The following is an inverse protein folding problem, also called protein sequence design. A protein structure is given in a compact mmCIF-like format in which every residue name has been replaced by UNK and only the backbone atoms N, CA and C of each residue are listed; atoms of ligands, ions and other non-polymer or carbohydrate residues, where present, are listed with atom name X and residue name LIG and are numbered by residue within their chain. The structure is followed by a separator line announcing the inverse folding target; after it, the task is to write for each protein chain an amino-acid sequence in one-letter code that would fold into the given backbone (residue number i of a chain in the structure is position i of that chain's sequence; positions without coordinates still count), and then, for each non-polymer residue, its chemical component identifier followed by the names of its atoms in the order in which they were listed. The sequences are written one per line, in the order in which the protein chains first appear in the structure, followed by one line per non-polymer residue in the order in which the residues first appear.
data_IF_325990768410
#
_entry.id   IF_325990768410
#
_cell.length_a   1.000
_cell.length_b   1.000
_cell.length_c   1.000
_cell.angle_alpha   90.00
_cell.angle_beta   90.00
_cell.angle_gamma   90.00
#
_symmetry.space_group_name_H-M   'P 1'
#
loop_
_entity.id
_entity.type
_entity.pdbx_description
1 polymer ?
#
# COMPACT_ATOMS: atom_id res chain seq x y z
N UNK A 1 -12.86 -17.60 -7.15
CA UNK A 1 -11.93 -17.32 -8.59
C UNK A 1 -11.14 -16.49 -8.20
N UNK A 2 -11.45 -15.12 -7.52
CA UNK A 2 -10.02 -14.43 -7.13
C UNK A 2 -9.21 -14.75 -6.48
N UNK A 3 -9.53 -15.85 -5.49
CA UNK A 3 -8.28 -16.10 -4.84
C UNK A 3 -7.06 -17.25 -5.51
N UNK A 4 -7.95 -17.60 -6.21
CA UNK A 4 -6.79 -18.90 -7.37
C UNK A 4 -6.11 -17.26 -7.74
N UNK A 5 -6.32 -16.39 -8.65
CA UNK A 5 -5.74 -15.60 -9.20
C UNK A 5 -4.77 -14.60 -8.59
N UNK A 6 -4.65 -14.76 -7.19
CA UNK A 6 -4.19 -14.24 -6.22
C UNK A 6 -2.55 -14.99 -5.94
N UNK A 7 -3.61 -16.26 -5.58
CA UNK A 7 -2.47 -17.43 -5.74
C UNK A 7 -1.48 -17.81 -6.50
N UNK A 8 -1.81 -17.64 -8.19
CA UNK A 8 -1.11 -18.02 -8.51
C UNK A 8 -0.48 -16.79 -9.56
N UNK A 9 -0.76 -15.19 -8.71
CA UNK A 9 0.34 -14.15 -8.77
C UNK A 9 1.07 -14.37 -7.95
N UNK A 10 1.14 -15.19 -7.00
CA UNK A 10 2.33 -14.83 -5.96
C UNK A 10 3.10 -16.37 -6.08
N UNK A 11 2.24 -17.35 -6.92
CA UNK A 11 3.40 -18.01 -7.75
C UNK A 11 4.34 -18.08 -8.25
N UNK A 12 3.61 -16.72 -9.45
CA UNK A 12 4.32 -15.97 -10.54
C UNK A 12 5.95 -15.19 -9.88
N UNK A 13 5.64 -14.25 -8.90
CA UNK A 13 6.07 -13.62 -8.46
C UNK A 13 7.37 -14.33 -7.56
N UNK A 14 6.90 -15.76 -7.08
CA UNK A 14 7.79 -16.30 -6.37
C UNK A 14 8.88 -16.96 -7.01
N UNK A 15 8.28 -17.74 -8.26
CA UNK A 15 9.50 -18.30 -9.53
C UNK A 15 9.94 -16.97 -10.62
N UNK A 16 9.86 -15.82 -9.79
CA UNK A 16 10.61 -14.67 -10.90
C UNK A 16 10.10 -14.20 -12.09
N UNK A 17 8.57 -14.76 -12.54
CA UNK A 17 7.76 -14.41 -13.81
C UNK A 17 7.20 -13.47 -13.67
N UNK A 18 8.01 -12.26 -13.58
CA UNK A 18 7.54 -10.93 -13.34
C UNK A 18 6.45 -10.47 -14.56
N UNK A 19 6.49 -11.06 -15.78
CA UNK A 19 5.41 -10.56 -17.18
C UNK A 19 4.37 -11.28 -16.95
N UNK A 20 4.59 -12.49 -16.15
CA UNK A 20 3.08 -13.73 -15.88
C UNK A 20 2.60 -12.65 -14.85
N UNK A 21 3.49 -12.58 -13.86
CA UNK A 21 2.29 -11.78 -12.93
C UNK A 21 1.98 -10.22 -12.91
N UNK A 22 2.44 -9.68 -13.98
CA UNK A 22 1.83 -8.38 -14.13
C UNK A 22 0.58 -8.99 -15.53
N UNK A 23 0.67 -9.90 -16.32
CA UNK A 23 -0.53 -10.01 -16.81
C UNK A 23 -1.43 -10.53 -16.25
N UNK A 24 -1.55 -11.13 -14.95
CA UNK A 24 -2.56 -11.83 -13.94
C UNK A 24 -2.72 -10.35 -13.39
N UNK A 25 -2.42 -9.43 -12.72
CA UNK A 25 -2.23 -8.24 -11.58
C UNK A 25 -3.33 -7.76 -12.90
N UNK A 26 -3.12 -7.40 -14.04
CA UNK A 26 -3.99 -6.57 -15.14
C UNK A 26 -5.18 -7.32 -15.65
N UNK A 27 -5.30 -8.63 -15.85
CA UNK A 27 -6.72 -9.13 -15.65
C UNK A 27 -7.40 -9.08 -14.57
N UNK A 28 -7.07 -8.80 -13.20
CA UNK A 28 -7.88 -8.80 -11.86
C UNK A 28 -8.52 -6.94 -11.86
N UNK A 29 -7.20 -5.97 -12.55
CA UNK A 29 -8.13 -5.17 -13.37
C UNK A 29 -8.88 -4.93 -13.94
N UNK A 30 -8.84 -5.51 -15.02
CA UNK A 30 -10.04 -5.51 -16.22
C UNK A 30 -11.41 -5.84 -15.53
N UNK A 31 -11.24 -7.11 -14.71
CA UNK A 31 -12.47 -7.32 -13.84
C UNK A 31 -12.92 -6.60 -12.88
N UNK A 32 -12.05 -6.46 -11.96
CA UNK A 32 -12.36 -5.14 -10.96
C UNK A 32 -11.80 -3.84 -11.19
N UNK A 33 -12.19 -3.00 -11.96
CA UNK A 33 -11.53 -1.64 -11.67
C UNK A 33 -10.94 -0.67 -10.63
N UNK A 34 -10.15 0.09 -10.76
CA UNK A 34 -9.44 0.72 -9.66
C UNK A 34 -9.54 -0.57 -8.38
N UNK A 35 -9.26 -1.95 -8.65
CA UNK A 35 -8.38 -2.65 -7.05
C UNK A 35 -6.89 -1.89 -6.69
N UNK A 36 -7.07 -1.59 -5.58
CA UNK A 36 -5.86 -1.21 -5.00
C UNK A 36 -5.64 -2.09 -4.23
N UNK A 37 -5.53 -3.15 -4.12
CA UNK A 37 -4.45 -4.50 -4.16
C UNK A 37 -3.57 -5.19 -5.66
N UNK A 38 -4.24 -5.22 -6.57
CA UNK A 38 -3.91 -5.23 -7.86
C UNK A 38 -3.01 -4.26 -8.47
N UNK A 39 -3.41 -2.91 -8.17
CA UNK A 39 -2.56 -1.68 -8.12
C UNK A 39 -1.27 -1.54 -7.64
N UNK A 40 -1.25 -1.82 -5.89
CA UNK A 40 0.29 -2.08 -5.53
C UNK A 40 0.63 -3.62 -5.77
N UNK A 41 0.41 -4.75 -6.29
CA UNK A 41 1.67 -5.80 -6.70
C UNK A 41 1.64 -4.59 -8.24
N UNK A 42 1.10 -4.82 -8.86
CA UNK A 42 1.54 -3.79 -10.45
C UNK A 42 2.88 -2.46 -10.31
N UNK A 43 2.32 -2.30 -8.97
CA UNK A 43 3.96 -1.04 -8.44
C UNK A 43 4.87 -1.79 -8.33
N UNK A 44 4.89 -2.87 -7.19
CA UNK A 44 5.64 -3.89 -7.10
C UNK A 44 6.72 -4.48 -8.09
N UNK A 45 5.54 -4.76 -9.33
CA UNK A 45 6.36 -5.67 -9.91
C UNK A 45 6.64 -4.72 -11.68
N UNK A 46 6.33 -3.39 -11.49
CA UNK A 46 7.00 -2.04 -12.18
C UNK A 46 8.43 -1.94 -11.43
N UNK A 47 8.63 -1.43 -10.30
CA UNK A 47 9.92 -1.71 -9.71
C UNK A 47 10.56 -2.26 -9.74
N UNK A 48 10.44 -3.91 -9.46
CA UNK A 48 11.48 -4.81 -9.75
C UNK A 48 11.89 -5.11 -11.46
N UNK A 49 10.90 -4.53 -12.44
CA UNK A 49 11.24 -4.55 -13.77
C UNK A 49 12.02 -3.10 -14.34
N UNK A 50 12.40 -2.17 -12.85
CA UNK A 50 12.73 -1.12 -13.47
C UNK A 50 12.29 -0.23 -13.92
N UNK A 51 11.13 -0.26 -14.16
CA UNK A 51 10.08 0.47 -14.46
C UNK A 51 9.73 1.65 -13.87
N UNK A 52 10.72 2.35 -12.54
CA UNK A 52 10.18 3.28 -12.06
C UNK A 52 9.43 4.41 -11.79
N UNK A 53 8.98 5.29 -13.08
CA UNK A 53 7.91 6.17 -12.80
C UNK A 53 6.19 5.32 -13.15
N UNK A 54 6.41 4.18 -13.43
CA UNK A 54 4.90 3.76 -14.02
C UNK A 54 4.87 2.97 -12.75
N UNK A 55 6.12 2.35 -11.49
CA UNK A 55 5.77 1.79 -10.03
C UNK A 55 5.18 3.49 -9.41
N UNK A 56 5.93 4.25 -9.36
CA UNK A 56 5.16 5.72 -8.88
C UNK A 56 3.55 5.80 -8.83
N UNK A 57 3.53 5.64 -10.19
CA UNK A 57 1.96 6.21 -10.61
C UNK A 57 1.03 5.17 -10.10
N UNK A 58 1.40 3.89 -10.19
CA UNK A 58 0.68 2.59 -9.69
C UNK A 58 0.27 2.56 -8.34
N UNK A 59 1.72 3.36 -7.46
CA UNK A 59 1.88 3.20 -6.28
C UNK A 59 0.69 4.45 -5.38
N UNK A 60 0.66 5.58 -6.23
CA UNK A 60 -0.21 7.59 -6.28
C UNK A 60 -1.61 6.52 -6.42
N UNK A 61 -1.91 5.97 -7.23
CA UNK A 61 -2.82 5.45 -7.78
C UNK A 61 -3.81 4.58 -6.58
N UNK A 62 -2.90 3.74 -5.97
CA UNK A 62 -3.25 2.88 -4.76
C UNK A 62 -3.76 3.46 -3.86
N UNK A 63 -3.53 5.43 -3.62
CA UNK A 63 -4.02 5.74 -2.21
C UNK A 63 -4.87 6.36 -2.20
N UNK A 64 -6.00 5.84 -1.38
CA UNK A 64 -6.73 6.13 -0.87
C UNK A 64 -7.47 7.59 -0.77
N UNK A 65 -6.30 8.69 -0.82
CA UNK A 65 -6.13 10.08 -0.91
C UNK A 65 -5.59 11.05 -2.06
N UNK A 66 -5.25 9.94 -3.02
CA UNK A 66 -5.09 10.90 -4.19
C UNK A 66 -6.23 11.67 -4.79
N UNK A 67 -6.02 12.53 -4.81
CA UNK A 67 -7.13 13.63 -5.64
C UNK A 67 -6.57 13.81 -7.39
N UNK A 68 -7.37 13.98 -8.06
CA UNK A 68 -7.00 14.24 -9.53
C UNK A 68 -6.31 12.95 -10.45
N UNK A 69 -7.42 11.79 -10.43
CA UNK A 69 -7.28 11.64 -12.26
C UNK A 69 -8.68 10.60 -12.78
N UNK A 70 -9.69 10.69 -12.04
CA UNK A 70 -11.27 10.47 -12.32
C UNK A 70 -12.20 10.52 -11.70
N UNK A 71 -13.61 10.98 -11.80
CA UNK A 71 -14.17 11.89 -11.11
C UNK A 71 -14.91 11.22 -10.25
N UNK A 72 -15.23 11.82 -9.10
CA UNK A 72 -16.46 11.66 -7.68
C UNK A 72 -16.97 9.88 -7.73
N UNK A 73 -16.38 9.82 -6.35
CA UNK A 73 -17.24 10.09 -5.07
C UNK A 73 -19.01 9.50 -5.46
N UNK A 74 -18.87 8.04 -5.09
CA UNK A 74 -20.45 7.32 -4.88
C UNK A 74 -20.30 6.65 -3.63
N UNK A 75 -19.29 6.31 -3.09
CA UNK A 75 -19.35 5.34 -1.77
C UNK A 75 -19.22 4.00 -1.79
N UNK A 76 -18.73 3.93 -3.02
CA UNK A 76 -19.00 2.92 -3.98
C UNK A 76 -19.07 1.51 -3.85
N UNK A 77 -19.70 0.34 -4.56
CA UNK A 77 -19.05 -1.25 -4.75
C UNK A 77 -17.68 -1.52 -4.48
N UNK A 78 -16.72 -0.89 -5.71
CA UNK A 78 -15.75 -1.02 -5.76
C UNK A 78 -14.90 -0.84 -4.84
N UNK A 79 -16.06 -0.40 -3.71
CA UNK A 79 -14.16 0.00 -2.16
C UNK A 79 -15.07 -1.61 -1.35
N UNK A 80 -16.18 -1.94 -1.38
CA UNK A 80 -16.40 -3.72 -1.30
C UNK A 80 -15.28 -4.75 -2.05
N UNK A 81 -15.34 -4.18 -2.97
CA UNK A 81 -14.84 -5.35 -4.29
C UNK A 81 -13.38 -5.08 -3.90
N UNK A 82 -12.97 -4.24 -4.00
CA UNK A 82 -11.22 -4.09 -2.94
C UNK A 82 -10.83 -4.78 -1.95
N UNK A 83 -12.29 -4.66 -0.71
CA UNK A 83 -11.86 -5.15 0.34
C UNK A 83 -11.90 -6.82 0.14
N UNK A 84 -12.98 -7.04 -0.66
CA UNK A 84 -12.40 -8.74 -1.12
C UNK A 84 -11.72 -9.49 -1.54
N UNK A 85 -10.90 -8.35 -2.51
CA UNK A 85 -9.83 -8.83 -2.90
C UNK A 85 -8.51 -8.67 -2.01
N UNK A 86 -8.41 -7.94 -1.16
CA UNK A 86 -7.73 -7.49 0.21
C UNK A 86 -7.95 -8.83 0.97
N UNK A 87 -9.06 -9.36 1.05
CA UNK A 87 -9.64 -10.33 1.84
C UNK A 87 -8.90 -11.80 1.08
N UNK A 88 -9.13 -11.86 0.09
CA UNK A 88 -8.31 -13.18 -0.87
C UNK A 88 -6.79 -13.02 -0.87
N UNK A 89 -6.16 -11.90 -0.50
CA UNK A 89 -5.01 -11.61 -1.24
C UNK A 89 -3.80 -11.80 0.16
N UNK A 90 -4.75 -11.80 1.18
CA UNK A 90 -4.35 -12.22 2.96
C UNK A 90 -4.96 -12.75 3.80
N UNK A 91 -6.09 -13.95 2.66
CA UNK A 91 -6.49 -15.56 3.03
C UNK A 91 -4.82 -15.97 4.16
N UNK A 92 -5.64 -16.52 4.94
CA UNK A 92 -4.30 -17.35 5.75
C UNK A 92 -4.11 -18.75 5.04
N UNK A 93 -2.47 -18.52 4.81
CA UNK A 93 -1.78 -19.45 3.80
C UNK A 93 -1.90 -18.58 2.62
N UNK A 94 -2.32 -17.45 2.30
CA UNK A 94 -1.68 -17.22 1.15
C UNK A 94 -0.35 -16.87 0.33
N UNK A 95 -0.03 -17.46 -0.87
CA UNK A 95 1.21 -17.33 -1.38
C UNK A 95 1.70 -15.94 -1.45
N UNK A 96 1.07 -14.99 -1.57
CA UNK A 96 1.62 -13.59 -1.43
C UNK A 96 2.15 -12.80 -0.04
N UNK A 97 1.97 -13.74 0.75
CA UNK A 97 2.75 -13.16 2.20
C UNK A 97 4.09 -12.71 2.07
N UNK A 98 4.83 -12.72 1.02
CA UNK A 98 6.19 -13.14 0.89
C UNK A 98 6.38 -11.41 0.03
N UNK A 99 5.23 -11.36 -1.01
CA UNK A 99 4.96 -10.50 -1.81
C UNK A 99 4.92 -9.09 -1.58
N UNK A 100 3.86 -9.66 -0.47
CA UNK A 100 3.00 -8.32 0.92
C UNK A 100 4.46 -7.81 1.97
N UNK A 101 4.94 -8.38 2.10
CA UNK A 101 6.25 -8.29 2.85
C UNK A 101 7.14 -7.52 1.79
N UNK A 102 7.44 -7.77 0.64
CA UNK A 102 8.60 -7.06 -0.10
C UNK A 102 7.96 -6.03 -0.70
N UNK A 103 6.40 -5.75 -0.62
CA UNK A 103 5.95 -4.73 -1.10
C UNK A 103 6.00 -3.26 0.27
N UNK A 104 5.89 -4.23 1.20
CA UNK A 104 5.85 -3.31 2.28
C UNK A 104 7.32 -2.26 2.79
N UNK A 105 8.22 -2.84 2.15
CA UNK A 105 10.29 -2.91 2.32
C UNK A 105 9.80 -1.86 1.20
N UNK A 106 9.51 -1.41 -0.33
CA UNK A 106 9.41 -1.20 -0.83
C UNK A 106 8.46 0.42 -0.53
N UNK A 107 7.68 0.33 -0.24
CA UNK A 107 6.99 1.42 0.24
C UNK A 107 7.27 2.31 1.23
N UNK A 108 8.36 1.63 1.98
CA UNK A 108 8.91 2.19 2.96
C UNK A 108 9.83 3.29 2.42
N UNK A 109 10.69 2.87 1.68
CA UNK A 109 11.95 3.43 1.26
C UNK A 109 11.62 4.23 0.21
N UNK A 110 9.98 4.41 -0.02
CA UNK A 110 9.19 5.37 -0.97
C UNK A 110 8.55 6.45 -0.29
N UNK A 111 9.03 6.29 1.16
CA UNK A 111 8.42 7.02 1.86
C UNK A 111 6.66 7.04 2.32
N UNK A 112 6.15 6.20 1.97
CA UNK A 112 5.01 5.95 2.10
C UNK A 112 4.34 5.17 3.10
N UNK A 113 4.64 5.26 4.66
CA UNK A 113 4.95 4.31 5.71
C UNK A 113 3.39 4.27 6.06
N UNK A 114 2.23 4.98 5.83
CA UNK A 114 1.23 4.62 5.90
C UNK A 114 0.45 3.03 5.38
N UNK A 115 0.63 3.27 3.82
CA UNK A 115 0.67 1.72 3.03
C UNK A 115 1.47 0.76 3.18
N UNK A 116 2.81 1.43 3.58
CA UNK A 116 3.94 0.04 4.19
C UNK A 116 3.15 -0.66 5.17
N UNK A 117 2.71 -0.37 6.08
CA UNK A 117 2.19 -0.89 7.63
C UNK A 117 0.83 -1.94 6.77
N UNK A 118 -0.01 -1.25 5.83
CA UNK A 118 -1.22 -2.10 5.68
C UNK A 118 -0.42 -3.53 5.28
N UNK A 119 0.49 -2.91 4.08
CA UNK A 119 0.66 -4.09 3.34
C UNK A 119 1.38 -5.60 3.77
N UNK A 120 2.24 -4.47 5.27
CA UNK A 120 2.68 -5.36 6.00
C UNK A 120 1.73 -5.90 7.21
N UNK A 121 1.03 -5.46 7.58
CA UNK A 121 -0.15 -6.20 7.78
C UNK A 121 -0.66 -7.26 7.21
N UNK A 122 -0.99 -6.78 6.46
CA UNK A 122 -2.00 -8.09 5.06
C UNK A 122 -0.58 -9.42 5.00
N UNK A 123 0.32 -9.24 4.89
CA UNK A 123 1.44 -10.02 5.07
C UNK A 123 1.21 -10.98 6.52
N UNK A 124 0.86 -10.32 7.71
CA UNK A 124 0.73 -10.92 9.14
C UNK A 124 -0.44 -11.73 8.75
N UNK A 125 -1.48 -11.36 8.10
CA UNK A 125 -2.70 -11.80 8.37
C UNK A 125 -2.48 -13.52 7.20
N UNK A 126 -2.01 -13.08 6.44
CA UNK A 126 -1.82 -14.46 5.47
C UNK A 126 -0.43 -14.89 5.86
N UNK A 127 0.29 -14.88 6.87
CA UNK A 127 1.15 -15.56 7.53
C UNK A 127 1.24 -15.26 8.81
N UNK A 128 0.89 -15.72 9.83
CA UNK A 128 0.92 -15.05 11.41
C UNK A 128 2.19 -15.33 11.69
N UNK A 129 2.71 -16.78 11.61
CA UNK A 129 4.19 -16.87 11.76
C UNK A 129 4.93 -16.46 11.00
N UNK A 130 5.26 -15.32 10.98
CA UNK A 130 6.01 -14.54 9.96
C UNK A 130 7.25 -13.04 10.73
N UNK A 131 7.74 -13.43 11.04
CA UNK A 131 8.81 -12.75 12.30
C UNK A 131 9.35 -11.79 11.72
N UNK A 132 9.78 -11.64 10.51
CA UNK A 132 10.89 -10.97 9.53
C UNK A 132 9.47 -9.47 9.42
N UNK A 133 8.25 -9.75 8.52
CA UNK A 133 7.14 -9.02 8.98
C UNK A 133 6.95 -8.17 10.11
N UNK A 134 6.62 -9.09 11.04
CA UNK A 134 6.24 -8.57 12.46
C UNK A 134 7.71 -7.45 12.71
N UNK A 135 8.82 -8.24 12.81
CA UNK A 135 9.98 -6.87 13.17
C UNK A 135 10.16 -5.64 12.04
N UNK A 136 9.55 -5.93 11.31
CA UNK A 136 9.15 -4.69 10.41
C UNK A 136 8.17 -3.87 10.36
N UNK A 137 7.30 -4.22 10.77
CA UNK A 137 6.01 -3.28 11.29
C UNK A 137 6.62 -3.21 12.60
N UNK A 138 6.93 -3.29 13.83
CA UNK A 138 7.66 -2.72 14.63
C UNK A 138 8.60 -1.66 14.56
N UNK A 139 9.73 -1.84 13.40
CA UNK A 139 10.41 -0.90 13.29
C UNK A 139 9.96 0.45 12.69
N UNK A 140 8.95 0.22 11.97
CA UNK A 140 8.37 1.22 10.89
C UNK A 140 7.32 1.93 12.04
N UNK A 141 6.28 1.42 12.31
CA UNK A 141 5.57 1.98 13.95
C UNK A 141 6.45 3.01 14.31
N UNK A 142 7.38 2.44 15.44
CA UNK A 142 8.24 3.50 15.96
C UNK A 142 8.64 4.36 15.58
N UNK A 143 9.04 3.99 14.20
CA UNK A 143 9.70 5.55 12.95
C UNK A 143 9.07 6.38 12.71
N UNK A 144 7.42 5.96 12.82
CA UNK A 144 6.37 6.73 12.46
C UNK A 144 5.60 7.36 13.61
N UNK A 145 5.60 6.79 14.85
CA UNK A 145 5.21 7.38 15.76
C UNK A 145 6.18 8.76 16.33
N UNK A 146 7.62 8.31 16.01
CA UNK A 146 8.67 9.58 16.61
C UNK A 146 8.25 11.00 15.16
N UNK A 147 7.92 10.58 14.07
CA UNK A 147 8.10 11.65 12.86
C UNK A 147 6.58 12.31 13.74
N UNK A 148 5.32 11.84 13.50
CA UNK A 148 4.02 12.26 13.95
C UNK A 148 4.29 12.96 15.39
N UNK A 149 4.93 12.42 16.20
CA UNK A 149 5.07 13.38 17.54
C UNK A 149 5.53 14.62 17.39
N UNK A 150 6.79 14.73 16.10
CA UNK A 150 7.86 15.70 15.73
C UNK A 150 6.77 16.52 15.04
N UNK A 151 5.80 15.91 14.27
CA UNK A 151 4.80 17.33 13.20
C UNK A 151 3.94 17.87 13.73
N UNK A 152 3.36 16.90 14.85
CA UNK A 152 2.30 17.62 16.02
C UNK A 152 2.83 18.36 16.45
N UNK A 153 4.29 18.41 17.05
CA UNK A 153 4.95 19.69 17.63
C UNK A 153 5.41 20.70 17.23
N UNK A 154 5.18 20.46 15.90
CA UNK A 154 5.82 21.35 14.88
C UNK A 154 4.76 22.80 14.48
N UNK A 155 3.69 21.45 14.12
CA UNK A 155 1.99 22.21 13.84
C UNK A 155 1.55 22.99 14.80
N UNK A 156 1.89 22.52 16.21
CA UNK A 156 1.28 23.13 17.67
C UNK A 156 2.28 24.40 17.96
N UNK A 157 3.86 24.85 17.65
CA UNK A 157 4.52 25.80 17.73
C UNK A 157 3.92 26.31 16.54
N UNK A 158 4.19 26.52 15.31
CA UNK A 158 3.99 27.02 13.89
C UNK A 158 1.51 27.64 15.11
N UNK A 159 1.05 27.01 14.78
CA UNK A 159 -0.25 27.43 15.38
C UNK A 159 -0.01 28.54 16.75
N UNK A 160 0.75 28.60 17.42
CA UNK A 160 1.07 29.41 18.08
C UNK A 160 2.11 30.63 17.70
N UNK A 161 2.88 30.75 17.33
CA UNK A 161 3.40 31.28 16.37
C UNK A 161 2.69 32.16 15.61
N UNK A 162 1.38 32.00 15.11
CA UNK A 162 0.81 32.79 14.41
C UNK A 162 -0.35 33.27 15.30
N UNK A 163 -0.36 32.92 16.86
CA UNK A 163 -1.84 32.97 16.71
C UNK A 163 -0.86 33.95 17.95
N UNK A 164 0.09 34.76 17.94
CA UNK A 164 0.99 35.53 18.56
C UNK A 164 1.23 37.14 17.36
N UNK A 165 2.08 36.77 16.24
CA UNK A 165 1.61 37.58 15.47
C UNK A 165 0.32 38.49 14.87
N UNK A 166 -0.86 37.77 15.04
CA UNK A 166 -2.23 38.22 15.00
C UNK A 166 -2.76 39.06 16.08
N UNK A 167 -2.10 39.05 17.30
CA UNK A 167 -2.41 40.08 18.48
C UNK A 167 -1.26 41.11 18.82
N UNK A 168 -0.52 41.24 18.30
CA UNK A 168 0.17 42.24 17.58
C UNK A 168 0.20 43.05 17.22
N UNK A 169 -0.48 43.42 15.95
CA UNK A 169 -1.14 43.89 15.24
C UNK A 169 -2.62 44.73 15.37
N UNK A 170 -3.04 44.56 16.51
CA UNK A 170 -4.76 45.01 16.66
C UNK A 170 -4.26 45.90 18.13
#
# INVERSE_FOLDING_TARGET
MIDALFDLLGTFYQSGQLEQAEWIARSILEAIPDDIVSLQFLGLLYYRSARRSEAMQAFNAAHIDAPAAAPAAGGDPDLRASAQCLRAASGHGSTLAGAWYDLGLVLFRLGHYGQALAALQAAIAARPDYPAAQTAVRRISGFFAHRRAHSKRQQVALAVANTLDSHAKN
#
